data_IF_757014357867
#
_entry.id   IF_757014357867
#
_cell.length_a   1.000
_cell.length_b   1.000
_cell.length_c   1.000
_cell.angle_alpha   90.00
_cell.angle_beta   90.00
_cell.angle_gamma   90.00
#
_symmetry.space_group_name_H-M   'P 1'
#
loop_
_entity.id
_entity.type
_entity.pdbx_description
1 polymer ?
#
# COMPACT_ATOMS: atom_id res chain seq x y z
N UNK A 1 -8.08 14.49 20.90
CA UNK A 1 -7.90 15.33 19.55
C UNK A 1 -7.21 16.36 20.22
N UNK A 2 -5.63 16.42 19.16
CA UNK A 2 -4.90 17.51 19.47
C UNK A 2 -4.83 18.25 18.07
N UNK A 3 -4.12 19.78 18.39
CA UNK A 3 -3.81 20.27 18.00
C UNK A 3 -2.44 20.63 17.55
N UNK A 4 -1.59 20.70 16.72
CA UNK A 4 0.05 20.30 16.44
C UNK A 4 -0.15 21.96 15.49
N UNK A 5 1.78 21.86 15.51
CA UNK A 5 2.27 22.26 14.18
C UNK A 5 3.44 21.52 13.90
N UNK A 6 3.84 21.29 12.62
CA UNK A 6 4.66 20.49 12.01
C UNK A 6 5.70 21.16 10.81
N UNK A 7 6.80 21.35 11.49
CA UNK A 7 8.04 22.32 11.16
C UNK A 7 9.39 21.18 10.57
N UNK A 8 9.26 21.44 8.97
CA UNK A 8 10.85 21.09 8.50
C UNK A 8 11.74 21.64 9.54
N UNK A 9 12.83 20.68 9.70
CA UNK A 9 13.81 21.57 10.25
C UNK A 9 15.39 20.83 9.37
N UNK A 10 14.74 20.67 7.93
CA UNK A 10 16.08 20.27 7.50
C UNK A 10 16.22 21.38 6.07
N UNK A 11 17.33 21.15 5.23
CA UNK A 11 17.49 22.04 4.21
C UNK A 11 16.78 21.41 3.00
N UNK A 12 15.86 20.07 2.83
CA UNK A 12 15.61 19.47 1.99
C UNK A 12 14.13 19.67 2.24
N UNK A 13 13.13 20.23 0.75
CA UNK A 13 11.69 19.61 1.40
C UNK A 13 11.18 18.55 1.66
N UNK A 14 10.15 18.83 2.57
CA UNK A 14 9.57 17.44 3.34
C UNK A 14 8.17 17.48 2.49
N UNK A 15 7.72 15.97 2.31
CA UNK A 15 6.37 15.56 2.20
C UNK A 15 5.75 14.39 3.03
N UNK A 16 4.73 15.11 3.05
CA UNK A 16 3.98 13.73 3.97
C UNK A 16 2.68 13.45 3.22
N UNK A 17 2.02 12.44 3.59
CA UNK A 17 0.77 11.82 3.00
C UNK A 17 0.04 11.61 4.47
N UNK A 18 -0.74 12.30 4.78
CA UNK A 18 -1.52 12.67 5.81
C UNK A 18 -3.45 11.21 5.85
N UNK A 19 -3.61 10.49 5.91
CA UNK A 19 -4.66 9.93 5.96
C UNK A 19 -5.67 9.75 7.58
N UNK A 20 -6.58 10.74 7.28
CA UNK A 20 -7.42 10.43 8.48
C UNK A 20 -8.47 9.68 8.22
N UNK A 21 -8.86 8.87 9.51
CA UNK A 21 -10.24 8.12 9.38
C UNK A 21 -11.51 8.87 10.18
N UNK A 22 -12.32 9.08 9.77
CA UNK A 22 -13.65 9.63 10.28
C UNK A 22 -14.01 8.33 10.97
N UNK A 23 -14.56 9.20 12.18
CA UNK A 23 -15.47 8.17 13.40
C UNK A 23 -16.61 7.94 12.69
N UNK A 24 -16.65 6.22 12.30
CA UNK A 24 -17.68 5.60 12.02
C UNK A 24 -17.94 4.36 13.27
N UNK A 25 -19.05 4.80 14.01
CA UNK A 25 -19.04 4.20 15.22
C UNK A 25 -18.86 2.79 14.92
N UNK A 26 -19.73 2.30 13.75
CA UNK A 26 -19.95 1.21 12.49
C UNK A 26 -18.72 0.46 12.41
N UNK A 27 -18.11 1.61 11.97
CA UNK A 27 -16.31 1.27 11.50
C UNK A 27 -15.66 -0.23 12.60
N UNK A 28 -15.65 0.33 14.11
CA UNK A 28 -14.85 -0.55 14.65
C UNK A 28 -14.76 -1.71 14.93
N UNK A 29 -14.67 -2.46 13.47
CA UNK A 29 -14.74 -3.53 13.38
C UNK A 29 -13.59 -4.48 13.29
N UNK A 30 -13.10 -5.29 15.07
CA UNK A 30 -11.91 -5.83 14.73
C UNK A 30 -11.61 -6.71 13.64
N UNK A 31 -10.13 -6.42 13.07
CA UNK A 31 -10.21 -7.30 11.99
C UNK A 31 -9.95 -8.47 12.38
N UNK A 32 -9.96 -9.60 11.36
CA UNK A 32 -9.68 -10.73 11.62
C UNK A 32 -8.40 -11.43 12.49
N UNK A 33 -8.34 -12.51 13.09
CA UNK A 33 -7.31 -12.80 13.95
C UNK A 33 -5.71 -12.72 13.02
N UNK A 34 -6.43 -13.23 11.53
CA UNK A 34 -5.53 -13.35 10.32
C UNK A 34 -4.92 -12.53 9.26
N UNK A 35 -5.39 -11.20 10.06
CA UNK A 35 -4.77 -10.00 9.34
C UNK A 35 -3.72 -10.01 10.81
N UNK A 36 -3.70 -10.05 11.81
CA UNK A 36 -2.96 -9.50 13.19
C UNK A 36 -1.59 -10.79 12.71
N UNK A 37 -1.79 -12.03 12.78
CA UNK A 37 -1.10 -12.67 12.34
C UNK A 37 -0.22 -12.41 11.39
N UNK A 38 -0.69 -12.27 10.32
CA UNK A 38 0.08 -11.82 9.21
C UNK A 38 0.93 -10.73 9.29
N UNK A 39 1.44 -10.18 10.46
CA UNK A 39 2.13 -9.08 10.95
C UNK A 39 3.71 -8.84 10.32
N UNK A 40 4.37 -8.07 10.28
CA UNK A 40 5.85 -8.66 10.11
C UNK A 40 6.42 -8.28 8.98
N UNK A 41 7.62 -8.92 8.07
CA UNK A 41 8.55 -8.91 7.64
C UNK A 41 8.21 -9.75 6.46
N UNK A 42 7.45 -10.25 5.25
CA UNK A 42 7.63 -10.62 4.04
C UNK A 42 8.57 -10.72 3.02
N UNK A 43 9.94 -11.54 3.04
CA UNK A 43 10.45 -11.94 2.16
C UNK A 43 10.09 -12.77 0.42
N UNK A 44 10.18 -11.88 -0.67
CA UNK A 44 10.24 -12.51 -1.45
C UNK A 44 11.23 -12.39 -2.66
N UNK A 45 11.37 -13.00 -3.84
CA UNK A 45 12.64 -12.81 -4.89
C UNK A 45 12.13 -11.45 -5.24
N UNK A 46 13.32 -10.44 -4.94
CA UNK A 46 13.39 -9.20 -5.22
C UNK A 46 12.97 -8.17 -5.08
N UNK A 47 11.79 -8.35 -3.70
CA UNK A 47 11.38 -7.69 -2.96
C UNK A 47 10.90 -7.93 -1.31
N UNK A 48 10.09 -7.03 -0.97
CA UNK A 48 9.70 -7.19 0.84
C UNK A 48 8.03 -6.26 0.42
N UNK A 49 7.50 -6.70 1.45
CA UNK A 49 6.36 -6.91 1.93
C UNK A 49 6.39 -6.77 3.47
N UNK A 50 6.40 -5.48 3.90
CA UNK A 50 5.34 -5.32 5.58
C UNK A 50 4.77 -4.64 5.78
N UNK A 51 4.19 -5.90 6.52
CA UNK A 51 3.12 -5.49 7.28
C UNK A 51 3.18 -5.08 8.46
N UNK A 52 2.93 -3.57 8.61
CA UNK A 52 3.37 -2.53 9.67
C UNK A 52 2.76 -2.67 11.11
N UNK A 53 1.33 -2.37 10.80
CA UNK A 53 0.67 -2.96 11.86
C UNK A 53 -1.63 -2.55 11.00
N UNK A 54 -1.62 -3.13 11.92
CA UNK A 54 -3.62 -3.58 11.79
C UNK A 54 -3.98 -3.00 13.25
N UNK A 55 -4.95 -1.77 12.53
CA UNK A 55 -5.82 -1.21 13.49
C UNK A 55 -7.11 -0.18 13.03
N UNK A 56 -8.24 -0.39 13.42
CA UNK A 56 -9.42 0.01 13.75
C UNK A 56 -9.90 -0.70 12.36
N UNK A 57 -9.95 -2.04 11.54
CA UNK A 57 -10.13 -2.42 10.41
C UNK A 57 -9.26 -2.37 9.32
N UNK A 58 -7.88 -1.68 9.52
CA UNK A 58 -7.03 -1.27 8.25
C UNK A 58 -5.95 -2.16 8.36
N UNK A 59 -5.27 -2.89 7.13
CA UNK A 59 -4.08 -3.05 6.97
C UNK A 59 -3.40 -2.48 6.18
N UNK A 60 -2.13 -1.81 7.33
CA UNK A 60 -1.12 -0.70 6.42
C UNK A 60 0.70 -1.61 6.11
N UNK A 61 0.34 -1.85 4.82
CA UNK A 61 1.40 -2.68 4.54
C UNK A 61 2.26 -1.53 3.68
N UNK A 62 3.93 -1.90 3.80
CA UNK A 62 5.06 -1.20 3.02
C UNK A 62 5.00 -2.05 2.17
N UNK A 63 5.56 -1.79 1.11
CA UNK A 63 6.15 -2.99 -0.48
C UNK A 63 7.21 -1.68 -1.13
N UNK A 64 7.99 -2.78 -1.27
CA UNK A 64 9.49 -2.44 -2.15
C UNK A 64 9.87 -3.58 -3.10
N UNK A 65 10.00 -3.47 -4.04
CA UNK A 65 10.31 -4.28 -5.52
C UNK A 65 11.28 -3.67 -6.18
N UNK A 66 12.37 -4.15 -6.47
CA UNK A 66 13.66 -4.12 -7.47
C UNK A 66 12.75 -3.74 -8.71
N UNK A 67 13.68 -3.52 -9.94
CA UNK A 67 13.27 -2.99 -11.04
C UNK A 67 13.17 -4.82 -11.44
N UNK A 68 11.89 -5.00 -12.02
CA UNK A 68 11.70 -6.50 -12.91
C UNK A 68 11.17 -7.28 -11.66
N UNK A 69 11.07 -7.22 -10.06
CA UNK A 69 10.41 -7.63 -9.26
C UNK A 69 9.44 -8.00 -9.52
N UNK A 70 8.75 -9.21 -8.98
CA UNK A 70 6.68 -9.21 -9.02
C UNK A 70 6.63 -9.66 -7.47
N UNK A 71 5.51 -8.57 -6.88
CA UNK A 71 4.74 -8.79 -5.58
C UNK A 71 4.06 -10.52 -6.26
N UNK A 72 4.04 -11.23 -5.30
CA UNK A 72 3.49 -12.90 -5.36
C UNK A 72 2.15 -12.36 -5.68
N UNK A 73 1.13 -13.64 -6.03
CA UNK A 73 -0.27 -13.78 -6.25
C UNK A 73 -0.68 -13.10 -5.04
N UNK A 74 -1.49 -12.43 -4.83
CA UNK A 74 -2.37 -12.19 -3.91
C UNK A 74 -3.96 -11.61 -4.02
N UNK A 75 -5.00 -11.93 -3.02
CA UNK A 75 -6.09 -11.37 -3.05
C UNK A 75 -6.51 -9.99 -2.36
N UNK A 76 -7.35 -9.39 -2.98
CA UNK A 76 -7.76 -8.09 -2.32
C UNK A 76 -9.38 -8.47 -2.33
N UNK A 77 -9.90 -8.78 -0.75
CA UNK A 77 -11.20 -9.18 -0.63
C UNK A 77 -11.51 -7.54 -0.80
N UNK A 78 -11.38 -6.36 -0.20
CA UNK A 78 -11.71 -4.87 -0.11
C UNK A 78 -11.50 -3.94 -0.78
N UNK A 79 -11.66 -2.92 -0.87
CA UNK A 79 -11.11 -1.43 -1.12
C UNK A 79 -9.75 -1.02 -0.35
N UNK A 80 -9.10 -1.00 -1.31
CA UNK A 80 -7.64 -0.35 -0.57
C UNK A 80 -7.51 0.81 -1.25
N UNK A 81 -6.32 1.92 -0.76
CA UNK A 81 -5.60 3.07 -0.93
C UNK A 81 -4.09 2.41 -1.66
N UNK A 82 -3.56 2.63 -2.49
CA UNK A 82 -2.05 2.88 -2.73
C UNK A 82 -1.63 4.23 -2.68
N UNK A 83 -0.80 4.00 -2.12
CA UNK A 83 0.06 5.45 -1.92
C UNK A 83 1.63 5.59 -2.43
N UNK A 84 1.84 6.21 -3.32
CA UNK A 84 3.46 6.47 -4.11
C UNK A 84 4.34 7.28 -3.16
N UNK A 85 5.63 6.20 -2.43
CA UNK A 85 6.42 6.73 -1.68
C UNK A 85 7.26 7.29 -2.80
N UNK A 86 7.69 6.20 -4.07
CA UNK A 86 8.37 6.81 -4.47
C UNK A 86 7.68 7.25 -6.32
N UNK A 87 8.44 7.40 -7.44
CA UNK A 87 7.54 7.23 -8.67
C UNK A 87 7.69 6.07 -9.04
N UNK A 88 6.32 5.12 -9.24
CA UNK A 88 6.35 4.21 -9.90
C UNK A 88 5.63 3.72 -11.31
N UNK A 89 6.41 2.70 -11.90
CA UNK A 89 5.79 1.78 -12.96
C UNK A 89 5.58 0.59 -12.78
N UNK A 90 4.30 0.47 -12.77
CA UNK A 90 4.06 -0.65 -12.37
C UNK A 90 3.01 -1.76 -13.73
N UNK A 91 2.82 -2.89 -13.86
CA UNK A 91 2.01 -3.54 -14.62
C UNK A 91 1.36 -4.52 -12.85
N UNK A 92 0.32 -4.64 -13.19
CA UNK A 92 -1.06 -5.21 -12.51
C UNK A 92 -0.98 -6.23 -13.51
N UNK A 93 -1.16 -7.68 -13.03
CA UNK A 93 -1.80 -9.20 -13.84
C UNK A 93 -2.91 -9.27 -13.03
N UNK A 94 -4.40 -8.87 -13.37
CA UNK A 94 -5.21 -9.59 -12.72
C UNK A 94 -5.68 -10.54 -13.36
N UNK A 95 -6.18 -11.55 -12.45
CA UNK A 95 -6.95 -12.91 -13.11
C UNK A 95 -8.18 -12.99 -13.90
N UNK A 96 -8.21 -13.61 -15.09
CA UNK A 96 -9.75 -13.30 -15.86
C UNK A 96 -9.26 -12.08 -16.96
N UNK A 97 -8.28 -11.21 -16.69
CA UNK A 97 -7.96 -9.82 -17.41
C UNK A 97 -6.58 -9.53 -18.02
N UNK A 98 -6.50 -8.66 -19.05
CA UNK A 98 -5.86 -8.21 -19.50
C UNK A 98 -4.54 -7.64 -18.43
N UNK A 99 -2.91 -7.25 -18.93
CA UNK A 99 -2.16 -6.33 -17.89
C UNK A 99 -2.48 -5.49 -17.97
N UNK A 100 -3.00 -4.29 -16.69
CA UNK A 100 -2.98 -3.27 -16.84
C UNK A 100 -2.06 -2.18 -16.14
N UNK A 101 -1.57 -1.04 -16.67
CA UNK A 101 -0.24 -0.32 -16.44
C UNK A 101 -0.74 0.80 -15.34
N UNK A 102 0.20 0.67 -14.54
CA UNK A 102 -0.20 1.70 -13.48
C UNK A 102 0.97 2.58 -13.48
N UNK A 103 1.37 4.23 -13.89
CA UNK A 103 1.49 5.03 -13.30
C UNK A 103 1.65 6.44 -12.55
N UNK A 104 2.70 6.05 -11.43
CA UNK A 104 2.57 7.04 -10.32
C UNK A 104 3.64 7.83 -10.02
N UNK A 105 3.58 9.25 -9.61
CA UNK A 105 4.30 10.03 -9.31
C UNK A 105 4.50 9.86 -7.28
N UNK A 106 5.81 10.26 -7.09
CA UNK A 106 5.52 10.40 -5.59
C UNK A 106 4.91 11.21 -5.13
N UNK A 107 4.06 10.89 -3.66
CA UNK A 107 3.03 11.32 -3.32
C UNK A 107 1.70 10.91 -4.06
N UNK A 108 1.48 10.02 -4.94
CA UNK A 108 0.51 9.99 -5.44
C UNK A 108 -0.35 9.07 -4.77
N UNK A 109 -2.10 9.19 -4.28
CA UNK A 109 -2.65 8.24 -3.82
C UNK A 109 -3.48 8.00 -4.83
N UNK A 110 -4.15 6.62 -5.04
CA UNK A 110 -5.05 6.23 -6.02
C UNK A 110 -6.12 5.24 -4.97
N UNK A 111 -7.52 5.22 -4.40
CA UNK A 111 -7.97 4.21 -4.46
C UNK A 111 -8.52 3.25 -5.34
N UNK A 112 -8.61 1.95 -4.63
CA UNK A 112 -8.69 0.77 -5.39
C UNK A 112 -9.79 0.10 -5.42
N UNK A 113 -10.61 -0.32 -5.75
CA UNK A 113 -12.01 -1.75 -5.38
C UNK A 113 -11.14 -2.36 -4.83
N UNK A 114 -12.10 -3.59 -4.55
CA UNK A 114 -11.58 -5.01 -3.79
C UNK A 114 -11.82 -6.23 -4.70
N UNK A 115 -11.87 -7.60 -4.56
CA UNK A 115 -12.48 -8.33 -5.21
C UNK A 115 -12.05 -9.42 -6.69
N UNK A 116 -10.76 -8.74 -6.79
CA UNK A 116 -9.67 -9.24 -7.48
C UNK A 116 -8.31 -9.47 -6.71
N UNK A 117 -7.88 -10.14 -7.81
CA UNK A 117 -6.28 -11.59 -7.49
C UNK A 117 -5.72 -11.25 -8.65
N UNK A 118 -4.28 -10.29 -8.03
CA UNK A 118 -3.54 -9.96 -9.26
C UNK A 118 -2.10 -10.54 -8.27
N UNK A 119 -1.46 -10.10 -10.12
CA UNK A 119 0.55 -9.78 -9.43
C UNK A 119 0.57 -8.45 -9.62
N UNK A 120 2.04 -7.93 -8.84
CA UNK A 120 2.39 -6.90 -9.31
C UNK A 120 3.79 -6.63 -9.44
N UNK A 121 3.84 -6.11 -10.85
CA UNK A 121 5.26 -6.07 -11.46
C UNK A 121 6.20 -4.72 -11.29
N UNK A 122 6.73 -4.66 -10.74
CA UNK A 122 7.93 -3.48 -10.94
C UNK A 122 8.40 -3.54 -12.49
N UNK A 123 7.81 -2.42 -13.76
CA UNK A 123 8.60 -2.22 -15.15
C UNK A 123 9.25 -1.34 -14.99
N UNK A 124 9.62 -0.40 -14.03
CA UNK A 124 10.31 0.72 -14.31
C UNK A 124 11.72 0.01 -14.39
N UNK A 125 12.81 1.20 -14.30
CA UNK A 125 14.34 1.80 -14.10
C UNK A 125 14.65 1.50 -13.01
N UNK A 126 13.91 1.77 -11.76
CA UNK A 126 14.15 2.07 -10.30
C UNK A 126 13.40 1.36 -9.55
N UNK A 127 13.89 1.10 -7.89
CA UNK A 127 13.06 0.75 -7.28
C UNK A 127 11.84 1.22 -6.89
N UNK A 128 10.63 0.89 -6.86
CA UNK A 128 9.68 0.94 -6.39
C UNK A 128 9.57 0.99 -4.66
N UNK A 129 8.82 2.10 -4.56
CA UNK A 129 8.13 1.34 -3.18
C UNK A 129 6.63 2.54 -2.90
N UNK A 130 5.68 1.45 -2.13
CA UNK A 130 4.87 2.17 -1.90
C UNK A 130 4.19 1.41 -0.37
N UNK A 131 3.31 2.04 -0.47
CA UNK A 131 1.89 1.64 0.70
C UNK A 131 0.86 1.69 0.48
N UNK A 132 0.23 0.35 1.44
CA UNK A 132 -0.73 0.19 0.85
C UNK A 132 -2.27 0.30 2.31
N UNK A 133 -3.14 0.91 2.15
CA UNK A 133 -4.12 0.71 2.90
C UNK A 133 -5.34 -0.17 2.75
N UNK A 134 -5.31 -1.23 2.95
CA UNK A 134 -6.36 -2.26 3.40
C UNK A 134 -7.16 -1.95 3.80
N UNK A 135 -8.96 -2.37 3.78
CA UNK A 135 -9.77 -1.97 4.46
C UNK A 135 -10.72 -3.63 4.22
N UNK A 136 -10.92 -3.29 5.71
CA UNK A 136 -12.46 -4.96 5.57
C UNK A 136 -13.73 -4.51 5.17
#
# INVERSE_FOLDING_TARGET
>A
DFAHIAKNLSDAPFRNVTIEFLKDEEAKKTPPPKWDEERGLHVFDGGTQHIMFVQDGVRVSEIELRPGATLPKHHHAGPHLLVAVSDLELRSDVEGQGPMPGLFKSGDVKWLPGGYTHTLTNVGKQAAKLITLEFQ
#
